data_IF_988570789844
#
_entry.id   IF_988570789844
#
_cell.length_a   1.000
_cell.length_b   1.000
_cell.length_c   1.000
_cell.angle_alpha   90.00
_cell.angle_beta   90.00
_cell.angle_gamma   90.00
#
_symmetry.space_group_name_H-M   'P 1'
#
loop_
_entity.id
_entity.type
_entity.pdbx_description
1 polymer ?
#
# COMPACT_ATOMS: atom_id res chain seq x y z
N UNK A 1 -7.90 9.57 3.36
CA UNK A 1 -8.70 10.50 2.16
C UNK A 1 -9.26 12.08 1.72
N UNK A 2 -9.14 12.73 1.37
CA UNK A 2 -9.27 14.21 1.52
C UNK A 2 -10.48 14.54 0.37
N UNK A 3 -11.83 14.03 0.75
CA UNK A 3 -12.77 14.21 -0.16
C UNK A 3 -13.61 15.21 -0.85
N UNK A 4 -13.38 16.10 -0.39
CA UNK A 4 -13.54 17.78 -0.70
C UNK A 4 -12.37 17.64 -1.60
N UNK A 5 -10.98 17.49 -2.13
CA UNK A 5 -10.27 17.63 -3.27
C UNK A 5 -10.53 16.36 -4.03
N UNK A 6 -11.11 15.52 -3.60
CA UNK A 6 -11.69 14.21 -4.53
C UNK A 6 -12.54 14.64 -5.36
N UNK A 7 -13.36 15.47 -4.98
CA UNK A 7 -14.88 15.96 -5.41
C UNK A 7 -14.45 17.15 -6.61
N UNK A 8 -13.81 18.10 -6.16
CA UNK A 8 -13.10 19.26 -6.92
C UNK A 8 -12.09 18.55 -8.32
N UNK A 9 -11.38 17.33 -7.96
CA UNK A 9 -10.52 16.36 -8.79
C UNK A 9 -11.74 15.57 -9.95
N UNK A 10 -12.65 15.53 -9.43
CA UNK A 10 -13.54 14.36 -10.43
C UNK A 10 -13.69 12.94 -10.43
N UNK A 11 -13.04 12.43 -9.35
CA UNK A 11 -12.38 11.34 -8.86
C UNK A 11 -12.99 10.11 -9.15
N UNK A 12 -14.53 10.41 -9.29
CA UNK A 12 -15.28 9.33 -9.36
C UNK A 12 -15.41 8.74 -10.84
N UNK A 13 -15.24 9.66 -11.91
CA UNK A 13 -15.41 9.90 -12.91
C UNK A 13 -14.51 9.65 -13.81
N UNK A 14 -12.82 9.96 -13.58
CA UNK A 14 -11.70 9.76 -13.71
C UNK A 14 -11.96 8.33 -13.54
N UNK A 15 -12.02 7.68 -12.53
CA UNK A 15 -11.87 6.07 -12.44
C UNK A 15 -12.75 5.82 -13.75
N UNK A 16 -14.22 5.96 -13.07
CA UNK A 16 -14.76 5.37 -14.02
C UNK A 16 -14.25 4.95 -15.69
N UNK A 17 -14.00 6.09 -15.74
CA UNK A 17 -13.17 5.90 -17.55
C UNK A 17 -11.94 5.21 -17.52
N UNK A 18 -11.17 5.34 -16.42
CA UNK A 18 -10.25 4.30 -16.74
C UNK A 18 -10.39 2.66 -16.29
N UNK A 19 -11.34 2.36 -15.69
CA UNK A 19 -12.23 1.24 -15.26
C UNK A 19 -12.74 0.79 -16.92
N UNK A 20 -13.59 1.23 -17.12
CA UNK A 20 -14.21 1.42 -18.84
C UNK A 20 -13.25 0.93 -20.23
N UNK A 21 -12.20 1.59 -19.84
CA UNK A 21 -11.03 1.35 -20.93
C UNK A 21 -10.09 -0.02 -20.55
N UNK A 22 -9.49 -0.05 -19.54
CA UNK A 22 -8.90 -1.08 -19.52
C UNK A 22 -8.98 -1.78 -18.32
N UNK A 23 -10.47 -1.99 -17.78
CA UNK A 23 -10.93 -2.88 -16.71
C UNK A 23 -9.96 -4.31 -16.61
N UNK A 24 -10.93 -4.88 -17.85
CA UNK A 24 -10.17 -6.32 -18.66
C UNK A 24 -8.72 -6.84 -18.45
N UNK A 25 -8.19 -5.72 -18.32
CA UNK A 25 -6.74 -5.57 -18.65
C UNK A 25 -5.93 -5.80 -17.31
N UNK A 26 -6.54 -5.21 -16.27
CA UNK A 26 -6.31 -5.16 -14.84
C UNK A 26 -6.25 -6.02 -13.97
N UNK A 27 -5.26 -6.25 -13.51
CA UNK A 27 -5.29 -7.50 -12.67
C UNK A 27 -5.33 -7.44 -11.68
N UNK A 28 -5.04 -6.09 -10.77
CA UNK A 28 -5.24 -5.74 -9.53
C UNK A 28 -5.95 -4.42 -9.85
N UNK A 29 -7.45 -4.16 -10.05
CA UNK A 29 -8.09 -3.20 -10.46
C UNK A 29 -8.06 -2.00 -10.05
N UNK A 30 -7.98 -2.35 -8.07
CA UNK A 30 -7.73 -1.15 -7.01
C UNK A 30 -6.67 -0.82 -7.25
N UNK A 31 -5.37 -0.85 -7.44
CA UNK A 31 -4.07 -0.56 -7.56
C UNK A 31 -3.85 -0.18 -8.70
N UNK A 32 -3.99 -0.89 -9.75
CA UNK A 32 -3.30 -0.68 -11.15
C UNK A 32 -4.34 0.80 -11.78
N UNK A 33 -5.59 1.34 -11.45
CA UNK A 33 -6.10 2.63 -11.60
C UNK A 33 -5.40 3.33 -10.86
N UNK A 34 -5.25 3.53 -9.26
CA UNK A 34 -4.43 4.22 -8.97
C UNK A 34 -2.62 4.67 -9.54
N UNK A 35 -2.29 3.53 -9.81
CA UNK A 35 -0.92 3.80 -10.58
C UNK A 35 -0.85 4.59 -12.05
N UNK A 36 -1.84 4.13 -12.92
CA UNK A 36 -2.37 5.31 -13.63
C UNK A 36 -2.48 6.45 -13.85
N UNK A 37 -3.48 6.83 -12.74
CA UNK A 37 -3.75 8.20 -12.45
C UNK A 37 -2.45 8.67 -11.98
N UNK A 38 -1.57 8.18 -10.95
CA UNK A 38 -0.60 8.55 -10.62
C UNK A 38 0.66 9.07 -11.60
N UNK A 39 0.95 8.45 -12.33
CA UNK A 39 1.70 8.54 -13.44
C UNK A 39 1.22 9.26 -14.37
N UNK A 40 0.00 9.56 -14.39
CA UNK A 40 -0.29 11.14 -15.49
C UNK A 40 -0.58 12.61 -14.77
N UNK A 41 -0.43 12.15 -13.14
CA UNK A 41 -0.43 13.01 -12.40
C UNK A 41 -0.02 13.10 -11.06
N UNK A 42 1.48 13.68 -10.78
CA UNK A 42 2.22 12.67 -9.71
C UNK A 42 1.09 13.62 -8.36
N UNK A 43 1.10 15.16 -8.45
CA UNK A 43 0.92 15.67 -7.47
C UNK A 43 -0.07 15.86 -7.10
N UNK A 44 -1.57 14.58 -7.38
CA UNK A 44 -2.72 14.46 -6.28
C UNK A 44 -2.56 13.50 -5.62
N UNK A 45 -1.47 13.13 -5.63
CA UNK A 45 -0.98 11.99 -4.33
C UNK A 45 -0.42 12.37 -3.49
N UNK A 46 -0.57 11.90 -2.18
CA UNK A 46 0.63 12.20 -1.07
C UNK A 46 1.20 10.42 -0.71
N UNK A 47 2.35 10.41 -1.20
CA UNK A 47 2.99 9.69 -0.39
C UNK A 47 3.07 9.05 0.84
N UNK A 48 2.75 8.32 1.51
CA UNK A 48 2.69 7.86 2.56
C UNK A 48 4.38 7.07 3.17
N UNK A 49 5.06 7.39 3.92
CA UNK A 49 6.01 6.85 4.43
C UNK A 49 5.90 5.43 5.09
N UNK A 50 6.93 4.51 4.83
CA UNK A 50 6.62 3.21 4.87
C UNK A 50 6.05 2.38 6.11
N UNK A 51 6.03 3.18 7.01
CA UNK A 51 6.02 3.15 8.39
C UNK A 51 3.95 2.84 8.83
N UNK A 52 3.13 3.13 7.22
CA UNK A 52 2.05 2.87 7.14
C UNK A 52 1.43 1.97 6.74
N UNK A 53 2.65 1.42 6.11
CA UNK A 53 2.08 0.23 5.06
C UNK A 53 3.86 -0.58 4.38
N UNK A 54 4.16 -1.05 5.42
CA UNK A 54 5.39 -1.83 6.14
C UNK A 54 5.26 -3.17 5.52
N UNK A 55 5.99 -3.43 4.56
CA UNK A 55 6.53 -4.26 3.60
C UNK A 55 7.67 -5.10 3.16
N UNK A 56 8.40 -5.94 4.38
CA UNK A 56 9.42 -6.32 4.39
C UNK A 56 10.61 -6.79 3.13
N UNK A 57 9.83 -6.93 2.32
CA UNK A 57 10.48 -7.22 1.08
C UNK A 57 10.46 -6.00 0.43
N UNK A 58 9.81 -5.13 0.67
CA UNK A 58 10.10 -3.79 -0.36
C UNK A 58 10.83 -2.33 0.86
N UNK A 59 10.58 -2.40 2.10
CA UNK A 59 10.82 -1.55 2.89
C UNK A 59 12.21 -2.29 3.40
N UNK A 60 13.41 -1.45 2.43
CA UNK A 60 14.73 -2.06 3.24
C UNK A 60 15.37 -1.39 4.05
N UNK A 61 15.47 0.06 4.44
CA UNK A 61 16.10 0.51 5.75
C UNK A 61 16.14 0.69 6.72
N UNK A 62 17.00 0.38 7.64
CA UNK A 62 16.86 0.00 8.94
C UNK A 62 16.36 1.41 9.93
N UNK A 63 16.44 2.64 9.19
CA UNK A 63 15.69 3.64 10.16
C UNK A 63 14.34 3.94 10.43
N UNK A 64 13.59 2.43 9.48
CA UNK A 64 12.09 2.79 9.75
C UNK A 64 11.84 1.87 10.86
N UNK A 65 12.98 0.92 11.43
CA UNK A 65 13.20 0.23 12.84
C UNK A 65 13.54 0.96 14.06
N UNK A 66 14.55 2.34 14.00
CA UNK A 66 14.90 2.91 14.85
C UNK A 66 13.74 3.82 15.59
N UNK A 67 12.65 4.61 13.93
CA UNK A 67 11.60 5.38 14.72
C UNK A 67 10.70 4.47 14.93
N UNK A 68 10.17 3.07 14.38
CA UNK A 68 9.08 2.66 14.50
C UNK A 68 9.14 2.44 15.91
N UNK A 69 9.95 2.33 16.53
CA UNK A 69 10.03 1.00 18.20
C UNK A 69 9.77 2.05 19.29
N UNK A 70 9.17 3.41 18.59
CA UNK A 70 8.46 4.31 19.75
C UNK A 70 7.09 4.62 19.68
N UNK A 71 6.91 4.19 18.01
CA UNK A 71 5.53 4.96 17.66
C UNK A 71 4.51 3.80 16.15
N UNK A 72 5.16 2.63 16.59
CA UNK A 72 4.70 1.66 16.16
C UNK A 72 4.79 1.73 14.62
N UNK A 73 4.59 0.17 13.74
CA UNK A 73 4.59 0.32 12.26
C UNK A 73 2.97 -0.53 11.87
N UNK A 74 2.67 -0.11 10.91
CA UNK A 74 1.36 -1.04 10.12
C UNK A 74 2.06 -1.61 9.69
N UNK A 75 1.76 -2.97 9.43
CA UNK A 75 2.05 -4.18 8.79
C UNK A 75 0.88 -4.39 7.50
N UNK A 76 1.49 -4.77 6.47
CA UNK A 76 0.91 -5.26 5.37
C UNK A 76 0.96 -6.35 5.17
N UNK A 77 -0.31 -7.19 5.50
CA UNK A 77 -0.26 -8.52 5.66
C UNK A 77 -0.49 -9.06 4.15
N UNK A 78 0.55 -9.77 4.06
CA UNK A 78 0.57 -11.20 3.05
C UNK A 78 -0.56 -12.20 3.23
N UNK A 79 -1.47 -12.78 2.26
CA UNK A 79 -2.39 -13.62 1.98
C UNK A 79 -1.55 -14.90 2.82
N UNK A 80 -0.38 -15.23 2.57
CA UNK A 80 0.48 -15.94 2.16
C UNK A 80 1.20 -16.05 4.17
N UNK A 81 0.80 -15.15 4.35
CA UNK A 81 1.30 -14.83 6.30
C UNK A 81 0.46 -15.42 6.76
N UNK A 82 -1.02 -15.23 6.72
CA UNK A 82 -2.39 -15.55 7.39
C UNK A 82 -2.67 -17.32 7.28
N UNK A 83 -2.29 -17.49 5.97
CA UNK A 83 -3.00 -19.28 5.91
C UNK A 83 -1.94 -20.47 5.85
N UNK A 84 -0.63 -20.12 6.29
CA UNK A 84 0.56 -21.44 6.59
C UNK A 84 0.38 -21.53 8.32
N UNK A 85 -0.01 -22.14 8.54
CA UNK A 85 -0.58 -22.82 9.65
C UNK A 85 1.24 -23.40 10.02
N UNK A 86 2.27 -23.81 9.59
CA UNK A 86 3.50 -23.55 9.52
C UNK A 86 3.84 -21.94 9.56
N UNK A 87 3.76 -21.22 10.38
CA UNK A 87 4.72 -20.28 10.70
C UNK A 87 6.05 -20.71 10.41
N UNK A 88 6.44 -20.29 9.23
CA UNK A 88 8.26 -20.22 9.26
C UNK A 88 8.81 -19.82 10.03
N UNK A 89 10.05 -19.88 10.77
CA UNK A 89 10.81 -19.08 11.17
C UNK A 89 11.29 -17.61 10.93
N UNK A 90 11.04 -17.27 9.43
CA UNK A 90 11.05 -15.85 8.99
C UNK A 90 9.78 -15.01 9.86
N UNK A 91 8.81 -15.75 9.30
CA UNK A 91 7.26 -15.44 9.52
C UNK A 91 6.93 -14.71 10.89
N UNK A 92 7.35 -15.80 11.94
CA UNK A 92 7.84 -15.34 12.97
C UNK A 92 8.77 -14.38 13.34
N UNK A 93 10.19 -14.32 13.07
CA UNK A 93 10.82 -13.59 12.83
C UNK A 93 10.41 -12.29 12.70
N UNK A 94 9.83 -12.13 11.58
CA UNK A 94 8.79 -10.97 11.45
C UNK A 94 8.40 -10.08 12.67
N UNK A 95 7.50 -11.19 13.57
CA UNK A 95 6.90 -10.67 15.08
C UNK A 95 7.86 -10.18 15.82
N UNK A 96 8.84 -10.77 15.82
CA UNK A 96 9.83 -11.35 17.50
C UNK A 96 10.78 -9.88 16.87
N UNK A 97 10.43 -9.18 15.67
CA UNK A 97 11.42 -7.94 15.85
C UNK A 97 10.69 -6.78 16.25
N UNK A 98 9.51 -6.86 16.17
CA UNK A 98 8.44 -6.07 16.69
C UNK A 98 7.81 -5.96 17.74
N UNK A 99 8.46 -7.13 18.72
CA UNK A 99 8.14 -7.70 20.27
C UNK A 99 9.75 -7.55 20.64
#
# INVERSE_FOLDING_TARGET
>A
MNLHSMRKYLWTDRVRLIFSLLGNSLVFSDQDIFNFLFFLQPNVFLELHCNYNFRPDHCYSRQYFTTSKEKGVIMHGSRSAFHNIDLNIRTLRMFKWFL
#
